data_IF_637409874883
#
_entry.id   IF_637409874883
#
_cell.length_a   1.000
_cell.length_b   1.000
_cell.length_c   1.000
_cell.angle_alpha   90.00
_cell.angle_beta   90.00
_cell.angle_gamma   90.00
#
_symmetry.space_group_name_H-M   'P 1'
#
loop_
_entity.id
_entity.type
_entity.pdbx_description
1 polymer ?
#
# COMPACT_ATOMS: atom_id res chain seq x y z
N UNK A 1 -3.14 14.20 -14.68
CA UNK A 1 -4.08 13.39 -14.53
C UNK A 1 -3.66 12.71 -12.64
N UNK A 2 -4.58 13.70 -12.36
CA UNK A 2 -4.83 13.27 -10.59
C UNK A 2 -5.23 11.46 -10.66
N UNK A 3 -3.85 10.76 -10.57
CA UNK A 3 -3.93 9.44 -10.08
C UNK A 3 -5.28 9.01 -8.99
N UNK A 4 -6.40 9.05 -9.24
CA UNK A 4 -7.75 9.10 -8.66
C UNK A 4 -7.66 8.24 -6.92
N UNK A 5 -8.82 8.86 -6.05
CA UNK A 5 -8.70 8.10 -4.71
C UNK A 5 -8.63 6.87 -5.03
N UNK A 6 -9.19 5.59 -5.99
CA UNK A 6 -9.36 4.44 -6.28
C UNK A 6 -8.39 4.05 -5.93
N UNK A 7 -6.78 4.51 -6.79
CA UNK A 7 -5.82 4.05 -6.61
C UNK A 7 -4.93 3.90 -5.37
N UNK A 8 -5.19 5.38 -4.40
CA UNK A 8 -4.80 5.00 -3.40
C UNK A 8 -5.40 4.22 -2.65
N UNK A 9 -6.91 4.08 -2.24
CA UNK A 9 -7.43 2.87 -1.84
C UNK A 9 -7.13 1.24 -2.13
N UNK A 10 -6.93 1.28 -3.38
CA UNK A 10 -6.25 0.32 -3.52
C UNK A 10 -4.67 -0.88 -3.49
N UNK A 11 -3.52 0.79 -2.75
CA UNK A 11 -2.51 0.33 -2.31
C UNK A 11 -2.68 0.18 -0.83
N UNK A 12 -3.50 1.05 -0.31
CA UNK A 12 -3.88 1.20 1.01
C UNK A 12 -4.67 -0.33 1.53
N UNK A 13 -5.50 -0.78 0.89
CA UNK A 13 -6.25 -2.08 0.70
C UNK A 13 -5.36 -3.25 0.77
N UNK A 14 -4.44 -3.02 -0.22
CA UNK A 14 -3.49 -4.34 -0.46
C UNK A 14 -2.47 -4.23 0.59
N UNK A 15 -1.80 -3.31 1.60
CA UNK A 15 -0.87 -3.30 2.15
C UNK A 15 -1.80 -3.74 3.54
N UNK A 16 -2.72 -3.22 4.07
CA UNK A 16 -3.74 -3.43 4.90
C UNK A 16 -3.87 -5.05 5.27
N UNK A 17 -4.46 -5.75 4.10
CA UNK A 17 -4.39 -7.14 3.27
C UNK A 17 -3.34 -8.22 3.99
N UNK A 18 -2.00 -7.30 3.50
CA UNK A 18 -0.72 -8.58 3.62
C UNK A 18 0.02 -8.21 4.73
N UNK A 19 -0.16 -7.39 5.51
CA UNK A 19 1.00 -6.57 6.24
C UNK A 19 -0.07 -6.64 7.88
N UNK A 20 -1.09 -6.77 7.62
CA UNK A 20 -2.22 -6.52 8.97
C UNK A 20 -2.13 -5.53 9.51
N UNK A 21 -1.93 -4.51 8.93
CA UNK A 21 -1.65 -2.98 9.54
C UNK A 21 -2.90 -2.32 9.89
N UNK A 22 -2.97 -1.60 10.92
CA UNK A 22 -4.27 -0.45 10.78
C UNK A 22 -4.28 0.59 9.87
N UNK A 23 -5.60 0.67 9.46
CA UNK A 23 -5.50 1.56 7.68
C UNK A 23 -5.36 3.22 8.48
N UNK A 24 -5.78 3.39 9.66
CA UNK A 24 -4.83 4.71 10.11
C UNK A 24 -3.30 4.81 9.60
N UNK A 25 -2.86 3.92 10.46
CA UNK A 25 -1.55 3.44 9.93
C UNK A 25 -0.83 3.90 8.62
N UNK A 26 -1.38 2.79 7.70
CA UNK A 26 -1.29 2.93 6.07
C UNK A 26 -1.60 4.37 5.76
N UNK A 27 -2.55 5.19 6.33
CA UNK A 27 -3.10 6.54 5.60
C UNK A 27 -2.14 7.53 6.37
N UNK A 28 -1.44 7.68 7.15
CA UNK A 28 -0.40 8.10 8.04
C UNK A 28 0.82 8.41 7.23
N UNK A 29 1.37 7.16 6.45
CA UNK A 29 2.83 7.25 5.74
C UNK A 29 2.73 8.20 4.49
N UNK A 30 3.65 8.88 4.24
CA UNK A 30 4.45 9.61 3.23
C UNK A 30 3.99 8.73 1.99
N UNK A 31 3.67 9.25 0.84
CA UNK A 31 3.02 8.90 -0.70
C UNK A 31 4.53 8.36 -1.03
N UNK A 32 5.82 8.53 -0.94
CA UNK A 32 6.94 7.77 -1.21
C UNK A 32 7.23 6.62 -0.41
N UNK A 33 7.32 6.32 0.59
CA UNK A 33 7.03 4.88 1.45
C UNK A 33 5.65 4.44 1.48
N UNK A 34 4.63 4.68 1.39
CA UNK A 34 3.64 3.68 1.00
C UNK A 34 3.88 2.99 -0.37
N UNK A 35 4.81 3.84 -1.12
CA UNK A 35 4.57 3.29 -2.75
C UNK A 35 5.71 2.33 -2.43
N UNK A 36 6.61 2.16 -1.81
CA UNK A 36 7.84 1.84 -1.71
C UNK A 36 7.32 0.32 -0.55
N UNK A 37 7.04 0.79 -0.11
CA UNK A 37 6.31 -0.54 1.17
C UNK A 37 5.16 -1.81 -0.30
N UNK A 38 4.26 -0.98 -1.10
CA UNK A 38 3.94 -1.66 -1.94
C UNK A 38 4.42 -2.63 -2.85
N UNK A 39 5.77 -1.59 -3.27
CA UNK A 39 6.63 -2.72 -4.20
C UNK A 39 7.27 -3.79 -3.49
N UNK A 40 8.01 -3.61 -2.10
CA UNK A 40 8.22 -4.70 -1.83
C UNK A 40 7.27 -5.82 -1.26
N UNK A 41 6.42 -5.59 -0.75
CA UNK A 41 5.08 -6.60 -0.41
C UNK A 41 5.22 -7.25 -1.80
N UNK A 42 4.62 -6.62 -2.73
CA UNK A 42 4.25 -7.30 -4.16
C UNK A 42 5.49 -8.29 -4.90
N UNK A 43 6.85 -7.86 -4.16
CA UNK A 43 7.90 -8.99 -4.78
C UNK A 43 7.96 -9.84 -3.76
N UNK A 44 7.73 -10.11 -2.54
CA UNK A 44 7.66 -10.93 -1.31
C UNK A 44 6.38 -11.80 -1.62
N UNK A 45 5.11 -11.32 -2.18
CA UNK A 45 4.24 -11.98 -2.42
C UNK A 45 4.19 -13.13 -4.04
N UNK A 46 5.06 -12.43 -4.65
CA UNK A 46 5.47 -13.35 -5.96
C UNK A 46 6.79 -14.18 -6.04
N UNK A 47 7.15 -14.21 -4.79
CA UNK A 47 8.04 -15.46 -4.73
C UNK A 47 7.73 -16.42 -3.88
N UNK A 48 6.22 -16.20 -3.44
CA UNK A 48 5.66 -17.35 -2.46
C UNK A 48 4.17 -18.21 -4.01
#
# INVERSE_FOLDING_TARGET
>A
MTCGPDVLYQEVSYLAYHLHWQLDAVLDLEHADRRRFVRLTRDLAAQR
#
